data_IF_286699785209
#
_entry.id   IF_286699785209
#
_cell.length_a   1.000
_cell.length_b   1.000
_cell.length_c   1.000
_cell.angle_alpha   90.00
_cell.angle_beta   90.00
_cell.angle_gamma   90.00
#
_symmetry.space_group_name_H-M   'P 1'
#
loop_
_entity.id
_entity.type
_entity.pdbx_description
1 polymer ?
#
# COMPACT_ATOMS: atom_id res chain seq x y z
N UNK A 1 -30.09 14.96 -4.46
CA UNK A 1 -29.30 15.24 -6.09
C UNK A 1 -29.32 13.25 -6.24
N UNK A 2 -30.02 12.70 -6.93
CA UNK A 2 -29.94 10.88 -7.73
C UNK A 2 -29.05 11.24 -8.39
N UNK A 3 -27.61 11.16 -8.63
CA UNK A 3 -26.86 10.95 -10.16
C UNK A 3 -27.67 9.52 -10.91
N UNK A 4 -28.33 9.61 -11.40
CA UNK A 4 -28.06 8.34 -12.44
C UNK A 4 -27.52 8.38 -13.11
N UNK A 5 -27.31 6.79 -13.46
CA UNK A 5 -26.55 5.72 -13.97
C UNK A 5 -26.17 6.68 -15.52
N UNK A 6 -25.16 6.89 -16.05
CA UNK A 6 -24.78 7.69 -17.57
C UNK A 6 -23.65 6.45 -17.99
N UNK A 7 -24.41 6.18 -19.15
CA UNK A 7 -23.92 5.22 -19.83
C UNK A 7 -22.92 5.58 -20.94
N UNK A 8 -23.09 6.92 -21.18
CA UNK A 8 -22.46 7.36 -21.59
C UNK A 8 -20.55 7.83 -21.06
N UNK A 9 -20.73 8.10 -20.34
CA UNK A 9 -19.40 8.50 -19.15
C UNK A 9 -18.89 7.25 -18.45
N UNK A 10 -19.32 6.52 -18.48
CA UNK A 10 -19.10 5.33 -18.32
C UNK A 10 -18.30 5.01 -19.42
N UNK A 11 -18.93 4.58 -20.82
CA UNK A 11 -18.11 4.01 -21.72
C UNK A 11 -16.47 4.83 -21.55
N UNK A 12 -16.71 6.21 -21.78
CA UNK A 12 -15.65 6.96 -21.99
C UNK A 12 -14.06 6.88 -20.81
N UNK A 13 -15.05 6.32 -19.54
CA UNK A 13 -13.67 6.05 -18.00
C UNK A 13 -13.30 4.38 -18.75
N UNK A 14 -14.09 3.62 -18.96
CA UNK A 14 -13.62 2.31 -19.30
C UNK A 14 -12.56 2.93 -20.33
N UNK A 15 -12.92 3.34 -21.66
CA UNK A 15 -11.83 3.49 -22.64
C UNK A 15 -10.19 4.03 -22.21
N UNK A 16 -10.19 4.78 -21.32
CA UNK A 16 -9.51 5.47 -20.27
C UNK A 16 -8.33 3.99 -19.47
N UNK A 17 -9.37 3.57 -18.90
CA UNK A 17 -9.00 2.61 -17.88
C UNK A 17 -8.03 1.52 -19.03
N UNK A 18 -9.05 1.14 -19.62
CA UNK A 18 -8.49 -0.17 -21.01
C UNK A 18 -7.12 -0.01 -21.08
N UNK A 19 -6.77 0.96 -21.92
CA UNK A 19 -5.05 1.84 -22.05
C UNK A 19 -4.48 1.72 -21.26
N UNK A 20 -5.06 2.51 -20.00
CA UNK A 20 -3.80 2.48 -19.29
C UNK A 20 -3.58 1.02 -18.19
N UNK A 21 -4.54 0.17 -17.91
CA UNK A 21 -4.18 -1.27 -17.29
C UNK A 21 -3.48 -2.54 -18.84
N UNK A 22 -3.13 -1.68 -20.00
CA UNK A 22 -2.90 -2.61 -20.75
C UNK A 22 -1.47 -2.61 -21.06
N UNK A 23 -1.07 -4.69 -20.39
CA UNK A 23 0.03 -4.57 -19.81
C UNK A 23 0.10 -5.06 -18.64
N UNK A 24 -0.81 -4.67 -17.54
CA UNK A 24 -0.93 -4.86 -16.26
C UNK A 24 -1.38 -6.49 -15.68
N UNK A 25 -1.05 -7.29 -15.32
CA UNK A 25 -1.15 -8.22 -14.81
C UNK A 25 -2.09 -7.82 -13.67
N UNK A 26 -3.78 -8.52 -13.30
CA UNK A 26 -4.15 -8.80 -11.94
C UNK A 26 -3.91 -9.84 -11.33
N UNK A 27 -4.00 -10.09 -10.05
CA UNK A 27 -3.51 -11.51 -9.69
C UNK A 27 -4.85 -11.40 -8.49
N UNK A 28 -5.06 -12.50 -7.68
CA UNK A 28 -5.53 -12.74 -6.44
C UNK A 28 -5.21 -13.81 -5.74
N UNK A 29 -3.80 -13.26 -5.32
CA UNK A 29 -2.94 -14.10 -4.67
C UNK A 29 -2.99 -13.61 -3.11
N UNK A 30 -2.97 -13.97 -1.95
CA UNK A 30 -2.13 -13.95 -0.80
C UNK A 30 -0.97 -12.81 -1.03
N UNK A 31 -0.74 -11.68 0.03
CA UNK A 31 0.42 -10.91 -0.39
C UNK A 31 1.76 -11.70 -0.22
N UNK A 32 1.69 -12.58 0.79
CA UNK A 32 2.73 -13.38 0.73
C UNK A 32 3.30 -14.44 -0.18
N UNK A 33 2.28 -14.73 -0.84
CA UNK A 33 2.62 -15.41 -2.40
C UNK A 33 2.98 -14.62 -3.61
N UNK A 34 2.39 -13.67 -3.15
CA UNK A 34 2.78 -12.43 -4.36
C UNK A 34 4.21 -11.98 -4.89
N UNK A 35 4.64 -11.46 -2.89
CA UNK A 35 5.81 -11.00 -3.17
C UNK A 35 6.86 -12.06 -3.58
N UNK A 36 6.55 -13.57 -2.83
CA UNK A 36 7.85 -14.21 -3.46
C UNK A 36 7.77 -14.74 -5.16
N UNK A 37 6.79 -14.90 -5.70
CA UNK A 37 6.12 -14.60 -6.77
C UNK A 37 7.01 -13.99 -8.05
N UNK A 38 6.74 -12.78 -7.45
CA UNK A 38 7.47 -11.62 -8.01
C UNK A 38 8.67 -11.48 -8.17
N UNK A 39 9.20 -11.59 -7.05
CA UNK A 39 9.90 -11.25 -6.64
C UNK A 39 11.77 -11.27 -7.11
N UNK A 40 12.22 -10.27 -7.94
CA UNK A 40 13.25 -10.51 -8.98
C UNK A 40 14.20 -8.95 -8.57
N UNK A 41 15.42 -9.16 -9.45
CA UNK A 41 16.55 -7.93 -8.96
C UNK A 41 15.84 -7.06 -9.25
N UNK A 42 14.97 -6.76 -10.54
CA UNK A 42 14.51 -5.79 -11.17
C UNK A 42 13.24 -5.34 -10.80
N UNK A 43 12.53 -5.91 -10.08
CA UNK A 43 11.64 -5.86 -8.69
C UNK A 43 11.40 -4.08 -8.12
N UNK A 44 10.51 -3.47 -8.55
CA UNK A 44 10.19 -2.83 -7.10
C UNK A 44 9.04 -2.88 -6.57
N UNK A 45 8.54 -3.37 -5.69
CA UNK A 45 6.98 -3.46 -4.72
C UNK A 45 7.14 -1.89 -3.93
N UNK A 46 5.98 -2.00 -4.54
CA UNK A 46 4.90 -0.91 -3.79
C UNK A 46 3.60 -1.54 -2.93
N UNK A 47 3.92 -1.30 -1.57
CA UNK A 47 3.06 -1.82 -0.37
C UNK A 47 2.44 -1.13 0.09
N UNK A 48 1.27 -1.11 -0.12
CA UNK A 48 0.18 -0.02 1.12
C UNK A 48 -1.10 -1.11 1.63
N UNK A 49 -0.37 -1.92 2.94
CA UNK A 49 -1.26 -2.79 3.82
C UNK A 49 -1.95 -2.02 4.70
N UNK A 50 -2.41 -3.04 5.51
CA UNK A 50 -3.74 -2.29 5.49
C UNK A 50 -2.74 -1.47 7.43
N UNK A 51 -3.38 -0.61 7.75
CA UNK A 51 -2.88 0.40 8.68
C UNK A 51 -2.94 -0.17 10.22
N UNK A 52 -1.68 0.40 10.60
CA UNK A 52 -2.30 -0.46 11.99
C UNK A 52 -3.07 0.42 12.80
N UNK A 53 -3.74 -0.65 13.92
CA UNK A 53 -5.03 -0.27 14.74
C UNK A 53 -6.12 -0.28 14.11
N UNK A 54 -6.48 -0.49 12.27
CA UNK A 54 -7.59 -0.52 11.64
C UNK A 54 -7.27 -1.38 10.71
N UNK A 55 -6.34 -2.87 11.21
CA UNK A 55 -6.38 -3.89 9.87
C UNK A 55 -7.42 -4.39 9.39
N UNK A 56 -8.72 -4.70 9.96
CA UNK A 56 -9.73 -5.14 9.56
C UNK A 56 -10.58 -4.02 8.55
N UNK A 57 -9.76 -3.07 8.52
CA UNK A 57 -10.66 -2.20 7.37
C UNK A 57 -10.83 -2.43 6.19
N UNK A 58 -9.66 -3.43 5.44
CA UNK A 58 -9.98 -4.30 4.01
C UNK A 58 -10.68 -5.77 3.92
N UNK A 59 -11.28 -5.80 5.10
CA UNK A 59 -12.10 -7.02 5.12
C UNK A 59 -11.29 -8.51 6.58
N UNK A 60 -12.19 -8.73 7.05
CA UNK A 60 -11.54 -9.81 8.33
C UNK A 60 -10.76 -10.59 8.01
N UNK A 61 -9.84 -11.27 8.82
CA UNK A 61 -8.70 -12.33 8.03
C UNK A 61 -7.88 -11.37 7.15
N UNK A 62 -8.12 -11.03 6.40
CA UNK A 62 -7.18 -10.04 5.39
C UNK A 62 -5.58 -10.09 5.88
N UNK A 63 -5.87 -9.72 6.83
CA UNK A 63 -4.25 -9.23 7.17
C UNK A 63 -4.19 -8.95 8.66
N UNK A 64 -3.52 -9.64 9.59
CA UNK A 64 -3.59 -9.73 10.89
C UNK A 64 -2.35 -8.91 11.43
N UNK A 65 -2.19 -8.85 12.57
CA UNK A 65 -1.18 -7.87 13.28
C UNK A 65 0.14 -8.48 13.64
N UNK A 66 0.69 -9.41 13.51
CA UNK A 66 1.47 -10.57 13.21
C UNK A 66 2.29 -10.21 11.52
N UNK A 67 1.37 -9.95 10.69
CA UNK A 67 1.91 -9.99 9.04
C UNK A 67 2.25 -8.70 9.05
N UNK A 68 2.32 -7.92 9.85
CA UNK A 68 3.60 -6.80 9.93
C UNK A 68 4.99 -7.32 10.19
N UNK A 69 5.38 -8.09 11.30
CA UNK A 69 6.66 -8.91 11.59
C UNK A 69 6.77 -9.97 10.30
N UNK A 70 6.00 -10.83 9.63
CA UNK A 70 6.02 -11.62 8.85
C UNK A 70 6.61 -10.69 7.51
N UNK A 71 5.94 -9.79 7.33
CA UNK A 71 6.08 -9.11 6.22
C UNK A 71 7.94 -8.51 6.50
N UNK A 72 8.26 -7.56 7.67
CA UNK A 72 9.43 -7.46 7.95
C UNK A 72 10.46 -8.58 7.45
N UNK A 73 10.31 -9.45 8.39
CA UNK A 73 11.18 -11.19 7.91
C UNK A 73 11.30 -11.46 6.29
N UNK A 74 10.08 -11.04 5.34
CA UNK A 74 10.23 -11.48 4.14
C UNK A 74 10.92 -10.23 3.41
N UNK A 75 10.96 -8.93 3.68
CA UNK A 75 11.50 -8.13 2.90
C UNK A 75 12.80 -7.20 3.40
N UNK A 76 13.35 -8.60 4.66
CA UNK A 76 14.93 -8.38 4.60
C UNK A 76 15.72 -9.66 3.90
N UNK A 77 14.73 -10.84 2.87
CA UNK A 77 15.36 -11.64 1.84
C UNK A 77 15.17 -10.89 0.77
N UNK A 78 14.48 -9.97 0.45
CA UNK A 78 13.78 -9.33 -0.92
C UNK A 78 15.00 -9.26 -1.59
N UNK A 79 15.19 -9.86 -3.27
CA UNK A 79 15.98 -9.62 -4.30
C UNK A 79 16.12 -8.17 -5.06
N UNK A 80 15.09 -7.89 -5.38
CA UNK A 80 14.54 -6.66 -5.56
C UNK A 80 14.35 -5.30 -4.67
N UNK A 81 13.61 -4.00 -4.64
CA UNK A 81 13.50 -3.29 -3.87
C UNK A 81 12.17 -3.74 -3.40
N UNK A 82 11.55 -2.69 -2.60
CA UNK A 82 10.44 -1.97 -1.90
C UNK A 82 10.31 -0.53 -1.29
N UNK A 83 8.87 -0.10 -1.65
CA UNK A 83 8.56 1.35 -0.89
C UNK A 83 7.31 0.92 -0.12
N UNK A 84 7.34 0.57 1.49
CA UNK A 84 6.41 0.54 1.95
C UNK A 84 6.05 2.40 2.90
N UNK A 85 4.21 1.54 2.44
CA UNK A 85 3.90 3.27 2.67
C UNK A 85 2.62 2.96 4.31
N UNK A 86 3.23 3.55 5.45
CA UNK A 86 2.31 3.07 6.63
C UNK A 86 2.33 4.56 7.67
N UNK A 87 1.29 4.11 8.52
CA UNK A 87 1.49 5.41 9.52
C UNK A 87 1.92 5.47 10.71
N UNK A 88 2.26 6.81 11.21
CA UNK A 88 3.71 6.56 11.89
C UNK A 88 3.11 6.11 13.76
N UNK A 89 3.47 5.40 13.93
CA UNK A 89 3.39 4.46 15.43
C UNK A 89 4.01 3.93 15.58
N UNK A 90 4.65 3.81 17.02
CA UNK A 90 6.11 3.06 17.55
C UNK A 90 6.31 1.51 17.25
N UNK A 91 4.99 0.85 17.28
CA UNK A 91 5.22 -0.32 16.82
C UNK A 91 5.60 -0.63 15.21
N UNK A 92 5.22 0.12 14.73
CA UNK A 92 5.72 -0.18 12.57
C UNK A 92 6.83 0.42 12.95
N UNK A 93 7.51 1.88 13.49
CA UNK A 93 8.78 1.80 14.04
C UNK A 93 9.88 1.03 14.08
N UNK A 94 9.19 -0.03 15.85
CA UNK A 94 10.34 -0.71 16.16
C UNK A 94 10.16 -2.00 15.12
N UNK A 95 9.08 -2.52 14.14
CA UNK A 95 8.97 -3.61 13.20
C UNK A 95 9.66 -3.82 12.26
N UNK A 96 9.80 -1.97 12.15
CA UNK A 96 10.81 -1.79 10.33
C UNK A 96 11.99 -1.08 10.58
N UNK A 97 12.71 -1.24 11.91
CA UNK A 97 13.85 -0.49 12.62
C UNK A 97 15.07 -0.45 11.77
N UNK A 98 14.95 -1.85 10.92
CA UNK A 98 16.42 -2.25 10.32
C UNK A 98 16.35 -1.75 8.66
N UNK A 99 14.82 -0.74 8.61
CA UNK A 99 15.08 -0.10 7.14
C UNK A 99 15.25 1.15 7.18
N UNK A 100 15.59 1.54 5.95
CA UNK A 100 15.01 3.04 5.85
C UNK A 100 14.02 3.93 6.00
N UNK A 101 13.92 4.75 7.09
CA UNK A 101 12.55 5.37 7.65
C UNK A 101 12.42 6.89 6.90
N UNK A 102 11.37 7.24 6.31
CA UNK A 102 11.11 8.93 6.22
C UNK A 102 10.19 8.89 6.86
N UNK A 103 10.07 10.22 7.75
CA UNK A 103 8.59 11.36 8.21
C UNK A 103 8.06 11.77 6.36
N UNK A 104 6.84 11.79 6.66
CA UNK A 104 6.07 12.45 5.89
C UNK A 104 4.68 12.76 6.30
N UNK A 105 4.58 14.46 6.40
CA UNK A 105 3.79 14.96 6.68
C UNK A 105 2.33 14.85 5.88
N UNK A 106 1.48 14.45 5.69
CA UNK A 106 0.13 14.31 4.76
C UNK A 106 -0.76 15.26 5.53
N UNK A 107 -1.44 16.37 4.62
CA UNK A 107 -2.87 17.29 5.02
C UNK A 107 -3.71 16.93 3.88
N UNK A 108 -4.52 15.78 4.45
CA UNK A 108 -5.85 15.35 4.01
C UNK A 108 -6.50 16.56 3.95
N UNK A 109 -7.22 16.93 2.72
CA UNK A 109 -7.96 18.00 2.35
C UNK A 109 -9.06 17.61 2.12
N UNK A 110 -9.30 16.40 1.80
CA UNK A 110 -10.55 15.73 2.21
C UNK A 110 -11.52 15.28 3.30
N UNK A 111 -11.92 16.14 3.62
CA UNK A 111 -12.64 16.13 5.05
C UNK A 111 -13.13 17.67 5.78
N UNK A 112 -13.37 17.76 6.90
CA UNK A 112 -13.87 18.93 7.66
C UNK A 112 -12.58 19.72 7.83
N UNK A 113 -12.96 20.73 7.77
CA UNK A 113 -11.84 22.14 8.29
C UNK A 113 -11.31 21.62 9.56
N UNK A 114 -9.55 21.31 9.17
CA UNK A 114 -9.03 21.42 10.58
C UNK A 114 -8.87 20.07 10.85
N UNK A 115 -8.70 18.86 10.10
CA UNK A 115 -7.87 17.63 10.09
C UNK A 115 -6.54 17.56 10.48
N UNK A 116 -6.09 17.30 12.24
CA UNK A 116 -4.57 17.30 12.24
C UNK A 116 -3.72 16.79 10.74
N UNK A 117 -2.59 16.74 10.63
CA UNK A 117 -1.61 16.43 9.44
C UNK A 117 -1.36 14.68 10.35
N UNK A 118 -1.72 13.84 9.35
CA UNK A 118 -1.30 12.19 9.24
C UNK A 118 -0.09 12.56 9.15
N UNK A 119 1.00 11.70 9.79
CA UNK A 119 1.89 11.52 10.10
C UNK A 119 2.15 10.02 9.46
N UNK A 120 2.73 9.87 8.54
CA UNK A 120 3.34 8.88 7.73
C UNK A 120 4.44 8.62 7.72
N UNK A 121 4.94 7.22 7.78
CA UNK A 121 5.98 6.61 7.18
C UNK A 121 6.33 5.57 5.97
N UNK A 122 7.48 6.57 4.88
CA UNK A 122 7.68 5.70 3.61
C UNK A 122 9.19 4.95 4.23
N UNK A 123 8.82 3.55 3.88
CA UNK A 123 9.37 2.77 4.49
C UNK A 123 10.62 2.09 3.09
N UNK A 124 11.50 1.52 3.33
CA UNK A 124 12.35 1.22 2.58
C UNK A 124 13.92 0.48 2.35
N UNK A 125 14.10 -0.37 1.51
CA UNK A 125 15.75 -0.67 1.47
C UNK A 125 16.59 -0.15 0.49
N UNK A 126 16.14 1.02 -0.34
CA UNK A 126 16.96 1.70 -0.91
C UNK A 126 16.81 2.97 -0.60
N UNK A 127 17.82 3.84 -1.02
CA UNK A 127 17.58 5.61 -0.62
C UNK A 127 16.61 6.06 -1.36
N UNK A 128 16.36 7.77 -1.07
CA UNK A 128 15.59 8.93 -1.13
C UNK A 128 15.92 9.82 -1.39
#
# INVERSE_FOLDING_TARGET
>A
MVHGFDSFKLKALLKLIYRRLAGVTIEYLDWFDFIKRYDRTNTLFYLDPPYFGVEDYCGKDLFKREDYQTMSTLLVQLKGQFLLFLNDVPEIRKTFSQFNIKEVNISYTCGSKNQPPAQKLIISNCDF
#
